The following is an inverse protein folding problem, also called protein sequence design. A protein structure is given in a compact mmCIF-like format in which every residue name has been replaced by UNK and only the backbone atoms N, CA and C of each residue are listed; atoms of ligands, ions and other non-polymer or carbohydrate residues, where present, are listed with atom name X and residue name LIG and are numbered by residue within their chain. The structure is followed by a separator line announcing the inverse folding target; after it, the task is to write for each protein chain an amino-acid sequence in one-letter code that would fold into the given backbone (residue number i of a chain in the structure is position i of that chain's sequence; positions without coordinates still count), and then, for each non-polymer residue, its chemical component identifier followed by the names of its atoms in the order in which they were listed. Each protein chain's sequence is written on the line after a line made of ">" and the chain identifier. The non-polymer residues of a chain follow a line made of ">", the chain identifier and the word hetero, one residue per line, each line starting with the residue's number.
data_IF_277376066470
#
_entry.id   IF_277376066470
#
_cell.length_a   1.000
_cell.length_b   1.000
_cell.length_c   1.000
_cell.angle_alpha   90.00
_cell.angle_beta   90.00
_cell.angle_gamma   90.00
#
_symmetry.space_group_name_H-M   'P 1'
#
loop_
_entity.id
_entity.type
_entity.pdbx_description
1 polymer ?
#
# COMPACT_ATOMS: atom_id res chain seq x y z
N UNK A 1 1.71 -27.44 -5.17
CA UNK A 1 3.02 -26.97 -6.35
C UNK A 1 2.41 -25.89 -6.42
N UNK A 2 2.70 -24.51 -6.40
CA UNK A 2 2.28 -23.46 -6.83
C UNK A 2 2.61 -22.87 -8.69
N UNK A 3 1.58 -22.42 -9.07
CA UNK A 3 2.19 -21.86 -10.73
C UNK A 3 3.14 -20.72 -10.50
N UNK A 4 3.39 -20.03 -11.09
CA UNK A 4 4.17 -19.15 -11.10
C UNK A 4 4.25 -18.63 -12.45
N UNK A 5 4.32 -17.48 -12.61
CA UNK A 5 4.13 -16.28 -13.56
C UNK A 5 5.26 -16.32 -14.57
N UNK A 6 4.64 -16.63 -15.58
CA UNK A 6 5.31 -16.57 -16.83
C UNK A 6 5.12 -15.85 -17.72
N UNK A 7 3.49 -15.48 -17.52
CA UNK A 7 3.48 -14.00 -18.50
C UNK A 7 2.30 -13.44 -17.85
N UNK A 8 2.54 -12.12 -18.24
CA UNK A 8 1.54 -11.27 -18.07
C UNK A 8 -0.02 -11.07 -18.00
N UNK A 9 -0.63 -10.87 -17.60
CA UNK A 9 -2.18 -11.11 -17.62
C UNK A 9 -3.14 -9.38 -17.63
N UNK A 10 -3.26 -9.03 -19.06
CA UNK A 10 -4.38 -7.95 -18.87
C UNK A 10 -5.06 -7.22 -17.61
N UNK A 11 -4.98 -6.43 -16.94
CA UNK A 11 -5.67 -6.10 -15.89
C UNK A 11 -7.26 -6.06 -15.86
N UNK A 12 -7.79 -5.97 -16.60
CA UNK A 12 -8.98 -6.15 -17.44
C UNK A 12 -9.59 -7.66 -17.21
N UNK A 13 -8.58 -8.29 -18.07
CA UNK A 13 -8.92 -10.11 -17.98
C UNK A 13 -8.65 -10.26 -16.24
N UNK A 14 -7.81 -10.01 -15.50
CA UNK A 14 -7.60 -10.61 -14.02
C UNK A 14 -9.22 -9.90 -13.36
N UNK A 15 -9.97 -8.61 -13.68
CA UNK A 15 -10.64 -8.29 -13.05
C UNK A 15 -11.68 -8.86 -13.34
N UNK A 16 -11.80 -9.26 -14.74
CA UNK A 16 -13.18 -10.40 -15.11
C UNK A 16 -13.04 -11.97 -15.02
N UNK A 17 -11.99 -12.47 -14.50
CA UNK A 17 -12.27 -13.97 -13.17
C UNK A 17 -12.72 -13.33 -12.12
N UNK A 18 -11.81 -12.35 -11.45
CA UNK A 18 -12.30 -12.20 -9.98
C UNK A 18 -13.99 -11.43 -10.11
N UNK A 19 -14.50 -10.71 -11.01
CA UNK A 19 -16.09 -10.73 -11.16
C UNK A 19 -16.66 -12.40 -11.66
N UNK A 20 -16.16 -13.08 -12.01
CA UNK A 20 -17.03 -13.85 -12.71
C UNK A 20 -16.62 -15.15 -11.38
N UNK A 21 -15.59 -15.25 -10.59
CA UNK A 21 -15.62 -16.11 -8.85
C UNK A 21 -16.79 -15.74 -8.45
N UNK A 22 -17.56 -14.39 -8.52
CA UNK A 22 -19.09 -14.10 -8.10
C UNK A 22 -18.75 -14.15 -6.32
N UNK A 23 -17.18 -13.51 -5.75
CA UNK A 23 -16.69 -12.69 -4.85
C UNK A 23 -17.45 -11.43 -3.87
N UNK A 24 -19.09 -11.20 -4.71
CA UNK A 24 -19.10 -9.92 -4.20
C UNK A 24 -20.52 -10.08 -3.13
N UNK A 25 -20.08 -10.75 -2.30
CA UNK A 25 -21.21 -10.90 -1.24
C UNK A 25 -20.46 -9.65 -0.39
N UNK A 26 -19.23 -9.69 -0.30
CA UNK A 26 -18.84 -8.61 0.89
C UNK A 26 -19.28 -6.92 0.74
N UNK A 27 -19.42 -6.53 1.60
CA UNK A 27 -19.91 -4.72 1.48
C UNK A 27 -18.78 -3.92 2.39
N UNK A 28 -18.27 -3.71 2.13
CA UNK A 28 -16.86 -2.40 2.88
C UNK A 28 -18.23 -1.13 3.44
N UNK A 29 -17.21 -1.24 4.59
CA UNK A 29 -18.13 0.07 5.29
C UNK A 29 -16.96 1.22 5.23
N UNK A 30 -17.69 2.33 5.08
CA UNK A 30 -16.61 3.91 5.59
C UNK A 30 -16.00 3.76 6.84
N UNK A 31 -14.87 4.02 6.97
CA UNK A 31 -14.57 4.62 8.49
C UNK A 31 -14.64 6.15 8.76
N UNK A 32 -15.25 6.32 9.71
CA UNK A 32 -15.42 7.57 10.14
C UNK A 32 -14.16 8.85 10.94
N UNK A 33 -13.76 9.72 9.92
CA UNK A 33 -12.64 10.64 10.92
C UNK A 33 -13.45 11.88 10.99
N UNK A 34 -12.77 12.21 12.55
CA UNK A 34 -13.33 13.33 12.82
C UNK A 34 -12.11 14.03 13.45
N UNK A 35 -12.44 15.42 13.89
CA UNK A 35 -11.15 16.10 14.26
C UNK A 35 -10.16 16.85 13.46
N UNK A 36 -10.65 16.89 12.22
CA UNK A 36 -9.61 17.32 11.13
C UNK A 36 -9.97 18.36 10.00
N UNK A 37 -11.54 19.33 10.86
CA UNK A 37 -12.14 19.97 9.81
C UNK A 37 -13.03 19.42 8.93
N UNK A 38 -12.56 20.30 7.63
CA UNK A 38 -13.16 19.79 6.18
C UNK A 38 -12.49 18.95 5.16
N UNK A 39 -11.38 18.34 5.69
CA UNK A 39 -10.17 17.92 4.86
C UNK A 39 -10.60 16.27 5.26
N UNK A 40 -10.52 15.40 4.16
CA UNK A 40 -10.62 14.32 3.55
C UNK A 40 -9.11 13.32 4.58
N UNK A 41 -9.53 11.99 5.08
CA UNK A 41 -8.76 11.25 5.25
C UNK A 41 -8.88 9.88 4.58
N UNK A 42 -8.04 9.94 3.78
CA UNK A 42 -8.29 8.34 2.66
C UNK A 42 -6.40 7.76 2.59
N UNK A 43 -6.62 6.97 2.01
CA UNK A 43 -5.14 6.15 1.80
C UNK A 43 -4.46 5.68 3.20
N UNK A 44 -4.74 5.53 4.31
CA UNK A 44 -4.41 5.20 5.28
C UNK A 44 -3.83 3.41 5.59
N UNK A 45 -3.70 3.28 6.45
CA UNK A 45 -2.61 2.06 7.18
C UNK A 45 -4.09 1.45 7.58
N UNK A 46 -3.07 -0.38 7.54
CA UNK A 46 -3.94 -0.83 8.61
C UNK A 46 -4.07 -0.53 10.02
N UNK A 47 -4.60 -0.95 10.91
CA UNK A 47 -4.40 -0.26 11.90
C UNK A 47 -3.14 -1.34 12.88
N UNK A 48 -2.54 -0.50 13.11
CA UNK A 48 -1.28 -1.43 14.54
C UNK A 48 -1.36 -0.72 16.07
N UNK A 49 -0.64 -1.74 16.79
CA UNK A 49 -0.89 -1.57 17.93
C UNK A 49 0.31 -0.28 18.53
N UNK A 50 0.24 0.28 19.02
CA UNK A 50 0.92 1.47 20.18
C UNK A 50 0.65 1.69 21.06
N UNK A 51 1.54 1.60 21.79
CA UNK A 51 0.99 2.39 23.61
C UNK A 51 -0.38 1.42 24.04
N UNK A 52 -0.77 0.19 23.41
CA UNK A 52 -1.90 -0.41 24.25
C UNK A 52 -2.99 0.21 23.38
N UNK A 53 -3.01 1.67 22.44
CA UNK A 53 -4.20 1.93 21.85
C UNK A 53 -3.79 1.27 20.62
N UNK A 54 -4.98 0.99 19.69
CA UNK A 54 -5.06 0.91 18.15
C UNK A 54 -4.74 1.82 17.16
N UNK A 55 -3.78 1.88 16.41
CA UNK A 55 -3.63 3.34 15.78
C UNK A 55 -3.75 3.25 14.31
N UNK A 56 -4.78 4.07 13.55
CA UNK A 56 -4.50 4.33 12.21
C UNK A 56 -3.55 5.47 11.68
N UNK A 57 -2.70 5.07 10.74
CA UNK A 57 -1.74 6.78 10.13
C UNK A 57 -2.78 6.67 8.76
N UNK A 58 -3.40 7.87 8.82
CA UNK A 58 -4.15 8.85 7.63
C UNK A 58 -3.45 9.64 6.64
N UNK A 59 -3.54 9.80 5.38
CA UNK A 59 -3.15 10.59 4.83
C UNK A 59 -4.58 11.72 4.71
N UNK A 60 -4.21 13.29 5.31
CA UNK A 60 -5.06 14.34 5.55
C UNK A 60 -4.87 15.34 4.49
N UNK A 61 -5.75 15.71 3.68
CA UNK A 61 -5.79 16.35 2.61
C UNK A 61 -6.88 17.42 2.57
N UNK A 62 -6.42 18.80 2.12
CA UNK A 62 -7.69 19.06 1.26
C UNK A 62 -8.03 19.03 0.15
N UNK A 63 -9.63 18.65 -0.03
CA UNK A 63 -10.24 18.15 -1.23
C UNK A 63 -9.52 18.61 -2.87
N UNK A 64 -9.13 20.05 -2.99
CA UNK A 64 -8.65 20.76 -4.13
C UNK A 64 -7.26 20.67 -3.86
N UNK A 65 -6.50 20.11 -3.45
CA UNK A 65 -4.63 20.23 -3.03
C UNK A 65 -4.26 18.80 -3.35
N UNK A 66 -2.97 19.10 -3.37
CA UNK A 66 -2.06 17.94 -3.55
C UNK A 66 -1.08 17.99 -2.30
N UNK A 67 -1.21 18.88 -0.91
CA UNK A 67 -0.60 19.18 -0.14
C UNK A 67 -1.03 18.28 0.37
N UNK A 68 -0.60 17.43 1.10
CA UNK A 68 -0.94 16.52 2.66
C UNK A 68 -0.16 16.37 3.60
N UNK A 69 -1.31 16.32 5.19
CA UNK A 69 -0.02 15.51 6.15
C UNK A 69 -0.52 13.77 6.51
N UNK A 70 0.40 13.38 6.88
CA UNK A 70 -0.29 12.08 7.62
C UNK A 70 -0.14 12.89 9.25
N UNK A 71 -1.60 12.30 9.57
CA UNK A 71 -2.10 12.48 10.99
C UNK A 71 -2.47 10.88 11.65
N UNK A 72 -1.85 10.56 13.03
CA UNK A 72 -2.22 9.24 13.53
C UNK A 72 -3.74 9.46 14.22
N UNK A 73 -4.38 8.12 14.20
CA UNK A 73 -5.65 8.61 14.61
C UNK A 73 -5.73 7.15 15.55
N UNK A 74 -7.18 7.39 16.66
CA UNK A 74 -7.44 6.30 17.63
C UNK A 74 -8.86 6.04 17.49
N UNK A 75 -9.76 5.45 18.15
CA UNK A 75 -10.67 4.54 17.71
C UNK A 75 -11.70 5.05 19.13
N UNK A 76 -12.43 6.53 18.90
CA UNK A 76 -13.50 7.05 20.42
C UNK A 76 -14.85 6.86 19.33
N UNK A 77 -15.62 5.98 20.20
CA UNK A 77 -16.92 5.94 20.61
C UNK A 77 -17.59 5.36 18.50
N UNK A 78 -16.62 4.89 17.99
CA UNK A 78 -17.02 4.42 16.15
C UNK A 78 -16.43 5.31 15.66
N UNK A 79 -15.48 6.58 15.84
CA UNK A 79 -15.03 7.24 15.13
C UNK A 79 -13.45 7.26 15.12
N UNK A 80 -12.59 7.92 14.35
CA UNK A 80 -11.50 7.88 14.03
C UNK A 80 -10.70 9.39 14.24
N UNK A 81 -10.27 9.82 15.72
CA UNK A 81 -9.88 10.91 15.74
C UNK A 81 -8.47 11.21 16.16
N UNK A 82 -7.87 12.31 16.12
CA UNK A 82 -6.97 12.48 16.09
C UNK A 82 -5.96 11.96 17.44
N UNK A 83 -5.11 11.66 17.61
CA UNK A 83 -4.53 11.07 18.85
C UNK A 83 -3.57 12.06 19.60
N UNK A 84 -4.05 12.65 20.46
CA UNK A 84 -3.30 13.84 21.32
C UNK A 84 -2.00 13.54 21.16
N UNK A 85 -1.00 14.71 21.07
CA UNK A 85 0.41 14.38 21.36
C UNK A 85 1.35 13.71 20.41
N UNK A 86 0.32 12.93 18.91
CA UNK A 86 1.22 12.32 18.05
C UNK A 86 1.78 13.35 17.24
N UNK A 87 2.65 12.76 16.51
CA UNK A 87 3.43 13.51 15.97
C UNK A 87 2.90 13.70 14.51
N UNK A 88 2.62 15.20 13.34
CA UNK A 88 2.33 15.41 12.16
C UNK A 88 3.56 15.37 11.30
N UNK A 89 3.17 13.99 9.59
CA UNK A 89 4.31 14.37 9.15
C UNK A 89 3.53 15.08 7.90
N UNK A 90 4.76 15.42 7.21
CA UNK A 90 4.44 16.62 5.55
C UNK A 90 4.46 15.40 4.82
N UNK A 91 3.75 13.96 4.44
CA UNK A 91 3.76 12.89 3.64
C UNK A 91 2.61 12.98 2.86
N UNK A 92 2.74 11.91 2.09
CA UNK A 92 1.52 11.33 0.97
C UNK A 92 1.49 9.66 1.65
N UNK A 93 0.69 8.76 1.50
CA UNK A 93 0.36 7.53 1.51
C UNK A 93 0.89 6.69 2.23
N UNK A 94 1.17 6.54 3.60
CA UNK A 94 1.55 6.22 4.84
C UNK A 94 1.49 4.73 5.18
N UNK A 95 2.60 4.55 5.52
CA UNK A 95 2.53 2.88 5.41
C UNK A 95 2.99 2.49 6.81
N UNK A 96 3.17 1.27 7.68
CA UNK A 96 4.01 0.37 8.34
C UNK A 96 4.76 -0.76 8.27
N UNK A 97 5.36 -1.35 8.92
CA UNK A 97 5.60 -2.59 9.35
C UNK A 97 6.49 -2.84 10.61
N UNK A 98 6.41 -3.78 11.76
CA UNK A 98 7.33 -4.01 11.96
C UNK A 98 9.01 -5.25 11.97
N UNK A 99 9.98 -4.41 12.55
CA UNK A 99 11.42 -5.22 11.95
C UNK A 99 11.67 -5.67 13.38
N UNK A 100 11.74 -6.49 13.73
CA UNK A 100 12.37 -6.58 14.97
C UNK A 100 10.88 -6.07 16.83
N UNK A 101 11.47 -5.20 17.58
CA UNK A 101 11.37 -4.39 18.22
C UNK A 101 10.61 -3.01 18.01
N UNK A 102 10.96 -2.71 16.41
CA UNK A 102 11.32 -1.35 16.01
C UNK A 102 10.09 -1.32 14.95
N UNK A 103 9.35 0.03 14.84
CA UNK A 103 8.01 0.59 14.41
C UNK A 103 9.08 1.05 13.07
N UNK A 104 9.17 0.29 12.04
CA UNK A 104 9.02 1.49 10.71
C UNK A 104 8.00 1.52 10.25
N UNK A 105 8.05 3.20 9.80
CA UNK A 105 6.90 4.12 9.48
C UNK A 105 7.38 4.57 8.42
N UNK A 106 6.30 4.93 7.39
CA UNK A 106 7.14 5.57 6.10
C UNK A 106 5.97 6.13 5.54
N UNK A 107 6.16 7.14 4.44
CA UNK A 107 5.25 7.68 3.80
C UNK A 107 5.95 8.27 2.21
N UNK A 108 5.40 9.00 1.05
CA UNK A 108 5.66 9.86 0.42
C UNK A 108 5.76 10.77 0.34
N UNK A 109 7.14 11.66 0.19
CA UNK A 109 7.90 13.23 0.38
C UNK A 109 7.31 13.18 -0.96
N UNK A 110 6.66 14.78 -1.20
CA UNK A 110 6.31 15.40 -2.56
C UNK A 110 7.39 16.80 -2.79
N UNK A 111 7.73 17.11 -3.74
CA UNK A 111 8.57 18.23 -3.76
C UNK A 111 7.21 18.85 -5.16
N UNK A 112 7.45 20.08 -4.96
CA UNK A 112 6.42 21.22 -5.75
C UNK A 112 6.95 21.96 -6.48
N UNK A 113 6.89 22.40 -7.40
CA UNK A 113 7.49 23.67 -8.63
C UNK A 113 7.65 24.79 -7.44
N UNK A 114 8.99 25.54 -7.75
CA UNK A 114 8.85 26.78 -7.08
C UNK A 114 8.46 27.76 -7.41
N UNK A 115 7.20 27.66 -8.45
CA UNK A 115 6.84 29.11 -9.47
C UNK A 115 4.81 28.67 -9.02
N UNK A 116 4.92 27.06 -8.90
CA UNK A 116 3.70 26.55 -9.01
C UNK A 116 3.52 25.70 -7.92
N UNK A 117 3.11 26.28 -6.38
CA UNK A 117 2.66 24.97 -5.61
C UNK A 117 2.01 24.23 -5.79
N UNK A 118 0.76 24.03 -6.56
CA UNK A 118 -0.01 22.94 -7.27
C UNK A 118 0.82 21.51 -8.01
N UNK A 119 1.80 22.77 -8.53
CA UNK A 119 2.45 21.43 -9.55
C UNK A 119 3.83 20.26 -8.86
N UNK A 120 3.83 18.99 -8.65
CA UNK A 120 4.49 18.27 -8.26
C UNK A 120 5.24 17.75 -9.27
N UNK A 121 6.58 18.42 -9.08
CA UNK A 121 8.14 18.10 -9.59
C UNK A 121 8.62 16.55 -10.09
N UNK A 122 8.67 15.93 -8.34
CA UNK A 122 8.87 14.65 -7.94
C UNK A 122 8.76 14.22 -6.58
N UNK A 123 8.67 13.13 -6.47
CA UNK A 123 8.45 12.56 -5.02
C UNK A 123 9.14 11.47 -4.57
N UNK A 124 9.41 11.12 -3.14
CA UNK A 124 10.22 9.67 -3.04
C UNK A 124 9.69 9.06 -1.86
N UNK A 125 10.22 8.27 -1.50
CA UNK A 125 9.66 7.14 0.06
C UNK A 125 10.66 7.89 1.03
N UNK A 126 10.01 8.57 1.69
CA UNK A 126 10.95 8.63 3.21
C UNK A 126 10.68 7.55 4.63
N UNK A 127 11.59 7.04 5.11
CA UNK A 127 11.29 6.20 6.67
C UNK A 127 12.17 6.63 7.70
N UNK A 128 11.40 6.27 8.80
CA UNK A 128 11.27 6.53 9.98
C UNK A 128 11.63 5.40 10.97
N UNK A 129 11.78 5.47 11.79
CA UNK A 129 12.02 4.12 12.74
C UNK A 129 11.70 4.70 14.20
N UNK A 130 11.39 3.36 15.13
CA UNK A 130 11.61 3.90 16.66
C UNK A 130 10.73 2.82 17.29
N UNK A 131 10.34 2.68 18.30
CA UNK A 131 9.45 1.50 19.38
C UNK A 131 7.77 2.34 19.46
N UNK A 132 7.98 3.63 19.12
CA UNK A 132 6.39 3.77 18.83
C UNK A 132 6.31 5.00 18.35
N UNK A 133 5.18 5.80 17.71
CA UNK A 133 4.59 6.54 16.93
C UNK A 133 5.49 7.95 17.67
N UNK A 134 5.68 8.12 18.64
CA UNK A 134 6.07 9.86 19.54
C UNK A 134 7.48 9.41 19.35
N UNK A 135 8.68 8.61 19.05
CA UNK A 135 9.99 8.44 19.24
C UNK A 135 10.50 7.92 17.71
N UNK A 136 9.38 8.36 16.54
CA UNK A 136 10.26 8.12 15.12
C UNK A 136 11.06 9.43 14.70
N UNK A 137 11.96 8.64 14.49
CA UNK A 137 13.38 8.65 14.04
C UNK A 137 13.79 8.60 12.34
N UNK A 138 13.81 9.75 11.34
CA UNK A 138 14.15 9.72 9.84
C UNK A 138 15.61 9.09 9.72
N UNK A 139 15.48 7.69 9.18
CA UNK A 139 16.57 6.88 9.39
C UNK A 139 16.79 6.40 7.56
N UNK A 140 16.10 6.30 6.71
CA UNK A 140 15.98 6.03 5.49
C UNK A 140 15.69 6.93 4.56
N UNK A 141 15.38 7.02 3.20
CA UNK A 141 15.20 6.93 1.84
C UNK A 141 15.58 6.69 0.95
N UNK A 142 14.42 6.52 -0.06
CA UNK A 142 14.55 6.09 -1.65
C UNK A 142 14.52 6.94 -2.70
N UNK A 143 15.17 6.34 -3.70
CA UNK A 143 15.60 7.01 -4.70
C UNK A 143 14.05 8.41 -5.44
N UNK A 144 14.60 8.98 -5.77
CA UNK A 144 14.01 10.02 -6.30
C UNK A 144 13.07 9.63 -7.04
N UNK A 145 11.54 10.24 -7.19
CA UNK A 145 10.62 9.42 -8.47
C UNK A 145 10.26 8.10 -8.21
N UNK A 146 10.61 7.41 -6.50
CA UNK A 146 10.23 6.24 -6.50
C UNK A 146 9.38 6.29 -4.97
N UNK A 147 8.19 5.65 -5.29
CA UNK A 147 7.16 5.34 -4.29
C UNK A 147 6.85 3.67 -4.46
N UNK A 148 5.57 3.39 -3.30
CA UNK A 148 5.55 2.05 -2.96
C UNK A 148 6.47 0.89 -2.77
N UNK A 149 7.95 1.93 -1.78
CA UNK A 149 8.30 0.91 -0.93
C UNK A 149 7.94 0.22 0.14
N UNK A 150 8.84 -1.08 0.22
CA UNK A 150 7.93 -1.91 1.78
C UNK A 150 8.98 -2.73 1.97
N UNK A 151 8.69 -3.15 3.41
CA UNK A 151 10.41 -4.11 3.75
C UNK A 151 8.83 -4.77 4.84
N UNK A 152 9.17 -6.06 5.11
CA UNK A 152 9.39 -7.44 5.50
C UNK A 152 9.94 -7.99 5.95
N UNK A 153 9.65 -8.33 7.60
CA UNK A 153 10.81 -9.36 8.73
C UNK A 153 10.81 -10.89 7.75
N UNK A 154 11.99 -11.18 7.94
CA UNK A 154 12.21 -12.76 6.92
C UNK A 154 12.20 -13.40 8.27
N UNK A 155 11.95 -14.80 7.58
CA UNK A 155 12.10 -15.96 8.82
C UNK A 155 13.88 -16.37 9.19
N UNK A 156 14.85 -15.56 8.69
CA UNK A 156 16.42 -15.78 8.71
C UNK A 156 16.48 -14.41 9.50
N UNK A 157 15.97 -13.37 10.22
CA UNK A 157 16.31 -12.06 10.58
C UNK A 157 16.78 -11.39 9.78
N UNK A 158 16.77 -11.30 8.34
CA UNK A 158 17.05 -10.23 7.18
C UNK A 158 15.42 -9.86 6.96
N UNK A 159 16.03 -8.72 6.18
CA UNK A 159 14.95 -8.05 5.74
C UNK A 159 14.46 -7.74 4.14
N UNK A 160 13.06 -8.36 3.82
CA UNK A 160 12.75 -8.11 2.49
C UNK A 160 12.63 -6.62 1.83
N UNK A 161 13.06 -6.04 0.78
CA UNK A 161 12.82 -5.17 0.77
C UNK A 161 11.85 -4.74 -0.92
N UNK A 162 10.66 -4.67 -0.86
CA UNK A 162 10.22 -4.36 -2.18
C UNK A 162 10.40 -3.01 -2.87
N UNK A 163 10.31 -2.74 -3.79
CA UNK A 163 10.82 -1.62 -4.80
C UNK A 163 9.92 -1.34 -5.69
N UNK A 164 9.62 -0.46 -6.21
CA UNK A 164 8.82 -0.25 -7.26
C UNK A 164 9.29 1.31 -8.20
N UNK A 165 10.68 0.77 -9.40
CA UNK A 165 11.57 2.16 -10.17
C UNK A 165 10.34 1.42 -11.19
N UNK A 166 10.21 3.30 -11.69
CA UNK A 166 9.02 3.71 -12.83
C UNK A 166 10.12 3.69 -14.04
N UNK A 167 9.26 3.50 -15.46
CA UNK A 167 10.23 3.74 -16.82
C UNK A 167 11.19 2.98 -17.29
N UNK A 168 11.08 1.81 -16.47
CA UNK A 168 12.43 1.20 -16.81
C UNK A 168 11.64 -0.52 -17.82
N UNK A 169 12.72 -0.28 -19.06
CA UNK A 169 12.58 -1.09 -19.67
C UNK A 169 11.35 -1.04 -21.05
N UNK A 170 10.60 0.07 -20.91
CA UNK A 170 9.69 -0.04 -21.56
C UNK A 170 8.36 -0.26 -20.62
N UNK A 171 8.46 -0.24 -19.60
CA UNK A 171 7.06 -0.74 -18.69
C UNK A 171 6.62 0.72 -17.45
N UNK A 172 5.94 1.02 -17.79
CA UNK A 172 5.43 2.12 -16.71
C UNK A 172 6.00 2.11 -14.86
N UNK A 173 5.80 0.68 -14.71
CA UNK A 173 6.31 0.92 -13.16
C UNK A 173 6.41 -1.06 -13.55
N UNK A 174 7.88 -0.97 -12.32
CA UNK A 174 8.04 -2.53 -12.31
C UNK A 174 8.07 -3.12 -10.32
N UNK A 175 7.84 -4.30 -9.96
CA UNK A 175 7.64 -4.47 -8.72
C UNK A 175 9.50 -4.96 -8.70
N UNK A 176 10.10 -4.57 -8.02
CA UNK A 176 11.64 -5.71 -7.60
C UNK A 176 11.93 -6.19 -6.12
N UNK A 177 12.63 -6.92 -5.78
CA UNK A 177 12.85 -7.28 -4.49
C UNK A 177 14.36 -7.48 -4.32
N UNK A 178 15.00 -7.00 -3.28
CA UNK A 178 16.08 -6.80 -2.61
C UNK A 178 16.16 -7.59 -1.12
N UNK A 179 17.30 -8.28 -0.42
CA UNK A 179 17.49 -8.36 0.74
C UNK A 179 18.36 -7.94 1.61
N UNK A 180 18.10 -7.07 2.90
CA UNK A 180 19.03 -6.75 3.65
C UNK A 180 19.00 -7.29 4.78
N UNK A 181 20.64 -7.25 5.16
CA UNK A 181 20.73 -7.46 6.85
C UNK A 181 20.23 -6.81 7.74
N UNK A 182 20.36 -5.28 7.92
CA UNK A 182 19.65 -4.51 8.73
C UNK A 182 19.04 -2.98 8.21
N UNK A 183 18.29 -2.38 8.88
CA UNK A 183 17.22 -1.30 8.29
C UNK A 183 18.29 -0.16 8.10
N UNK A 184 20.07 -0.12 8.48
CA UNK A 184 21.00 0.74 8.35
C UNK A 184 21.83 0.36 7.24
N UNK A 185 20.95 -0.47 6.52
CA UNK A 185 21.85 -0.98 4.83
C UNK A 185 20.47 -0.69 4.03
N UNK A 186 19.62 0.32 4.15
CA UNK A 186 18.08 0.67 3.35
C UNK A 186 19.16 1.81 3.17
N UNK A 187 19.66 1.60 1.42
CA UNK A 187 19.84 2.96 0.87
C UNK A 187 19.65 3.01 -0.41
N UNK A 188 19.44 3.97 -1.14
CA UNK A 188 19.13 4.53 -2.47
C UNK A 188 19.27 3.53 -3.25
N UNK A 189 21.29 3.29 -3.16
CA UNK A 189 21.39 2.30 -4.51
C UNK A 189 21.31 0.80 -4.16
N UNK A 190 20.72 0.21 -2.96
CA UNK A 190 19.85 -1.01 -2.61
C UNK A 190 19.25 -1.13 -3.13
N UNK A 191 17.70 -0.02 -2.73
CA UNK A 191 16.16 -0.10 -3.35
C UNK A 191 17.03 -0.04 -5.06
N UNK A 192 17.42 0.69 -5.86
CA UNK A 192 17.43 1.11 -7.05
C UNK A 192 18.75 -0.33 -7.50
N UNK A 193 18.79 -0.95 -6.97
CA UNK A 193 19.73 -2.52 -7.47
C UNK A 193 18.77 -3.75 -7.32
N UNK A 194 17.66 -3.59 -6.96
CA UNK A 194 16.68 -4.54 -6.03
C UNK A 194 16.34 -5.66 -7.68
N UNK A 195 16.08 -6.51 -7.80
CA UNK A 195 15.95 -7.71 -8.72
C UNK A 195 14.47 -7.56 -9.06
N UNK A 196 14.12 -7.17 -10.40
CA UNK A 196 13.30 -7.26 -10.66
C UNK A 196 12.37 -7.71 -11.18
N UNK A 197 10.87 -8.14 -10.70
CA UNK A 197 10.20 -9.35 -10.74
C UNK A 197 9.62 -8.75 -12.30
N UNK A 198 9.68 -9.20 -13.67
CA UNK A 198 9.40 -9.07 -14.61
C UNK A 198 7.95 -9.95 -15.47
N UNK A 199 7.25 -9.43 -16.06
CA UNK A 199 5.94 -10.12 -16.38
C UNK A 199 4.85 -10.20 -15.31
N UNK A 200 4.70 -9.59 -14.72
CA UNK A 200 3.74 -9.23 -13.57
C UNK A 200 2.68 -7.94 -14.09
N UNK A 201 3.19 -7.19 -14.99
CA UNK A 201 1.96 -6.44 -15.51
C UNK A 201 2.56 -6.39 -16.71
N UNK A 202 1.60 -5.94 -18.08
CA UNK A 202 1.91 -4.92 -19.36
C UNK A 202 2.42 -3.90 -19.16
N UNK A 203 3.27 -3.57 -19.89
CA UNK A 203 4.42 -2.48 -19.84
C UNK A 203 3.59 -1.17 -19.69
N UNK A 204 2.45 -1.05 -20.58
CA UNK A 204 0.98 0.04 -20.14
C UNK A 204 0.56 -0.05 -18.69
N UNK A 205 0.50 -1.37 -17.89
CA UNK A 205 -0.02 -1.17 -16.82
C UNK A 205 0.75 -0.82 -16.11
N UNK A 206 0.51 -1.23 -14.85
CA UNK A 206 1.70 -0.91 -13.36
C UNK A 206 1.03 -1.38 -12.00
N UNK A 207 1.54 -1.54 -11.29
CA UNK A 207 1.04 -1.65 -9.97
C UNK A 207 2.46 -1.72 -8.81
N UNK A 208 2.58 -2.19 -7.33
CA UNK A 208 3.47 -2.08 -6.43
C UNK A 208 3.19 -2.55 -5.30
N UNK A 209 4.00 -2.69 -4.70
CA UNK A 209 3.22 -3.40 -2.98
C UNK A 209 2.75 -2.49 -2.11
N UNK A 210 1.90 -2.66 -1.44
CA UNK A 210 1.32 -1.85 -0.33
C UNK A 210 1.77 -2.53 1.03
N UNK A 211 1.88 -3.89 0.93
CA UNK A 211 2.35 -4.20 2.71
C UNK A 211 2.77 -5.55 2.20
N UNK A 212 3.66 -6.40 2.92
CA UNK A 212 3.71 -7.95 3.16
C UNK A 212 3.71 -8.24 4.24
N UNK A 213 3.31 -9.86 3.95
CA UNK A 213 3.58 -10.54 5.14
C UNK A 213 4.23 -11.65 5.07
N UNK A 214 4.81 -11.87 5.87
CA UNK A 214 5.48 -13.38 5.94
C UNK A 214 4.74 -14.31 6.20
N UNK A 215 4.30 -15.54 5.45
CA UNK A 215 3.65 -16.45 5.34
C UNK A 215 4.22 -17.60 6.44
N UNK A 216 3.25 -18.63 6.84
CA UNK A 216 4.15 -19.90 7.60
C UNK A 216 5.05 -20.89 7.26
N UNK A 217 4.74 -20.78 5.70
CA UNK A 217 6.02 -21.44 4.83
C UNK A 217 7.25 -20.59 4.27
N UNK A 218 7.76 -20.00 5.01
CA UNK A 218 8.40 -18.48 4.66
C UNK A 218 8.23 -18.18 3.09
N UNK A 219 7.18 -18.20 2.42
CA UNK A 219 6.83 -17.42 1.15
C UNK A 219 6.37 -16.07 1.89
N UNK A 220 6.51 -15.33 1.32
CA UNK A 220 5.82 -13.64 1.40
C UNK A 220 4.44 -13.46 0.36
N UNK A 221 3.25 -13.41 1.02
CA UNK A 221 2.28 -12.68 0.95
C UNK A 221 2.48 -11.07 0.62
N UNK A 222 2.49 -10.68 -0.75
CA UNK A 222 2.54 -9.39 -1.03
C UNK A 222 1.12 -9.00 -1.42
N UNK A 223 0.17 -7.52 -0.41
CA UNK A 223 -0.64 -7.04 -0.81
C UNK A 223 -0.30 -5.46 -1.12
N UNK A 224 -0.63 -5.50 -2.55
CA UNK A 224 -0.61 -4.48 -3.49
C UNK A 224 -1.54 -3.84 -4.23
N UNK A 225 -1.14 -2.69 -5.41
CA UNK A 225 -2.37 -2.49 -6.24
C UNK A 225 -1.70 -2.72 -7.73
N UNK A 226 -2.95 -3.38 -8.54
CA UNK A 226 -2.75 -3.29 -9.89
C UNK A 226 -3.64 -2.13 -10.92
N UNK A 227 -3.24 -1.33 -11.65
CA UNK A 227 -3.80 -0.14 -12.22
C UNK A 227 -3.55 -0.36 -13.88
N UNK A 228 -4.49 0.69 -14.87
CA UNK A 228 -4.52 0.53 -15.94
C UNK A 228 -5.28 2.14 -16.12
N UNK A 229 -5.30 2.49 -17.58
CA UNK A 229 -5.65 3.64 -17.76
C UNK A 229 -6.40 3.87 -19.09
N UNK A 230 -7.77 4.24 -18.91
CA UNK A 230 -8.55 3.94 -20.13
C UNK A 230 -7.87 5.16 -20.58
N UNK A 231 -8.84 5.52 -22.34
CA UNK A 231 -8.61 6.76 -23.01
C UNK A 231 -9.40 8.31 -21.79
N UNK A 232 -8.47 8.78 -22.20
CA UNK A 232 -8.78 10.59 -21.00
C UNK A 232 -8.26 10.64 -19.67
N UNK A 233 -7.40 9.70 -19.39
CA UNK A 233 -6.63 9.54 -18.03
C UNK A 233 -7.49 8.96 -17.36
N UNK A 234 -8.56 8.32 -17.48
CA UNK A 234 -9.27 7.60 -16.41
C UNK A 234 -8.50 6.53 -15.75
N UNK A 235 -8.67 6.84 -14.31
CA UNK A 235 -7.65 5.70 -13.68
C UNK A 235 -8.73 4.66 -13.07
N UNK A 236 -7.87 3.63 -13.15
CA UNK A 236 -8.66 2.17 -12.67
C UNK A 236 -7.83 1.42 -11.51
N UNK A 237 -8.16 1.96 -10.45
CA UNK A 237 -6.77 0.99 -9.41
C UNK A 237 -7.67 -0.49 -8.85
N UNK A 238 -6.86 -1.37 -8.46
CA UNK A 238 -7.61 -2.88 -7.70
C UNK A 238 -6.36 -3.02 -6.77
N UNK A 239 -7.00 -3.25 -5.33
CA UNK A 239 -6.28 -4.34 -4.58
C UNK A 239 -5.95 -5.75 -4.75
N UNK A 240 -4.96 -6.22 -5.18
CA UNK A 240 -4.17 -7.05 -5.50
C UNK A 240 -3.45 -7.83 -4.62
N UNK A 241 -3.18 -8.80 -4.70
CA UNK A 241 -2.45 -9.85 -4.35
C UNK A 241 -1.38 -10.91 -5.11
N UNK A 242 -0.08 -11.34 -4.56
CA UNK A 242 0.50 -12.52 -5.08
C UNK A 242 1.64 -13.08 -3.77
N UNK A 243 2.14 -14.56 -4.22
CA UNK A 243 2.74 -14.88 -3.38
C UNK A 243 4.27 -14.66 -3.87
N UNK A 244 5.37 -14.75 -3.38
CA UNK A 244 6.41 -14.26 -3.80
C UNK A 244 7.72 -15.20 -3.01
N UNK A 245 8.66 -16.02 -3.51
CA UNK A 245 9.46 -16.94 -2.60
C UNK A 245 10.86 -16.44 -3.01
N UNK A 246 11.00 -15.68 -1.55
CA UNK A 246 12.53 -15.19 -1.53
C UNK A 246 13.48 -16.20 -2.08
N UNK A 247 13.32 -17.50 -1.97
CA UNK A 247 14.52 -18.81 -2.00
C UNK A 247 14.95 -18.66 -3.13
N UNK A 248 13.83 -18.79 -4.51
CA UNK A 248 14.33 -18.64 -6.31
C UNK A 248 13.99 -17.65 -6.57
N UNK A 249 13.32 -16.77 -5.74
CA UNK A 249 12.98 -15.68 -6.86
C UNK A 249 11.47 -15.41 -7.47
N UNK A 250 11.03 -16.60 -7.48
CA UNK A 250 9.71 -16.94 -7.85
C UNK A 250 8.33 -15.95 -7.36
N UNK A 251 7.75 -15.87 -8.44
CA UNK A 251 6.34 -15.40 -7.69
C UNK A 251 4.98 -15.97 -8.75
N UNK A 252 3.54 -16.07 -7.56
CA UNK A 252 2.53 -16.38 -8.91
C UNK A 252 1.92 -15.60 -9.36
N UNK A 253 0.73 -15.86 -10.36
CA UNK A 253 0.20 -15.06 -10.61
C UNK A 253 -0.49 -13.64 -10.03
N UNK A 254 -1.15 -12.63 -10.10
CA UNK A 254 -1.35 -11.31 -9.75
C UNK A 254 -2.93 -11.32 -9.40
N UNK A 255 -3.36 -11.14 -8.47
CA UNK A 255 -5.59 -11.69 -8.40
C UNK A 255 -5.82 -10.07 -7.37
N UNK A 256 -6.58 -10.19 -8.31
CA UNK A 256 -7.57 -8.99 -7.69
C UNK A 256 -8.58 -9.49 -6.48
N UNK A 257 -8.76 -8.60 -5.40
CA UNK A 257 -9.02 -8.90 -3.97
C UNK A 257 -10.18 -8.32 -3.76
N UNK A 258 -10.70 -7.05 -4.09
CA UNK A 258 -11.54 -6.03 -4.17
C UNK A 258 -11.56 -4.90 -5.62
N UNK A 259 -13.01 -4.36 -5.67
CA UNK A 259 -13.38 -3.38 -6.83
C UNK A 259 -14.60 -2.45 -6.07
N UNK A 260 -14.42 -1.29 -6.71
CA UNK A 260 -15.23 -0.44 -6.14
C UNK A 260 -16.72 -0.29 -6.08
N UNK A 261 -17.54 -1.39 -6.34
CA UNK A 261 -18.38 -1.69 -6.44
C UNK A 261 -19.04 -2.37 -4.76
N UNK A 262 -17.81 -3.17 -3.93
CA UNK A 262 -17.91 -3.79 -3.10
C UNK A 262 -17.87 -2.54 -1.70
N UNK A 263 -17.65 -1.11 -2.21
CA UNK A 263 -17.29 -0.50 -0.89
C UNK A 263 -18.94 0.51 -1.20
N UNK A 264 -19.61 1.10 -0.36
CA UNK A 264 -20.38 2.27 -0.50
C UNK A 264 -19.97 3.07 -1.55
N UNK A 265 -21.47 3.64 -1.85
CA UNK A 265 -20.98 4.68 -3.03
C UNK A 265 -20.74 6.39 -2.47
N UNK A 266 -19.86 6.91 -2.62
CA UNK A 266 -19.31 8.26 -2.22
C UNK A 266 -18.82 9.24 -2.91
N UNK A 267 -18.21 10.27 -2.42
CA UNK A 267 -17.45 11.39 -3.45
C UNK A 267 -15.96 10.96 -3.90
N UNK A 268 -15.65 11.26 -4.95
CA UNK A 268 -14.43 11.11 -5.80
C UNK A 268 -13.32 12.46 -5.49
N UNK A 269 -12.21 12.40 -5.29
CA UNK A 269 -11.48 13.63 -5.28
C UNK A 269 -11.81 14.05 -6.39
N UNK A 270 -11.45 13.81 -7.78
CA UNK A 270 -11.78 14.49 -9.57
C UNK A 270 -12.57 12.94 -10.06
N UNK A 271 -13.13 13.44 -11.20
CA UNK A 271 -14.09 12.26 -11.89
C UNK A 271 -12.77 11.52 -12.30
N UNK A 272 -11.68 11.54 -12.85
CA UNK A 272 -10.76 10.93 -13.29
C UNK A 272 -10.08 9.43 -12.25
N UNK A 273 -10.84 9.41 -10.44
CA UNK A 273 -10.22 9.16 -9.87
C UNK A 273 -11.38 8.14 -9.05
N UNK A 274 -12.81 8.37 -9.63
CA UNK A 274 -13.83 7.47 -9.35
C UNK A 274 -13.88 5.78 -9.01
N UNK A 275 -13.07 5.11 -10.01
CA UNK A 275 -12.68 3.43 -9.58
C UNK A 275 -11.21 3.54 -9.35
N UNK A 276 -11.05 4.25 -8.19
CA UNK A 276 -9.67 4.22 -7.52
C UNK A 276 -9.99 3.67 -6.39
N UNK A 277 -9.09 2.20 -5.99
CA UNK A 277 -9.28 1.50 -4.70
C UNK A 277 -7.62 1.46 -4.59
N UNK A 278 -7.28 2.33 -3.14
CA UNK A 278 -5.83 2.17 -3.25
C UNK A 278 -5.33 1.37 -1.69
N UNK A 279 -4.40 -0.04 -1.89
CA UNK A 279 -4.72 -0.92 -0.48
C UNK A 279 -3.61 -0.17 0.44
N UNK A 280 -4.35 -0.18 1.76
CA UNK A 280 -3.64 0.56 2.84
C UNK A 280 -3.02 -0.79 3.89
N UNK A 281 -3.36 -1.65 3.93
CA UNK A 281 -3.51 -2.59 4.75
C UNK A 281 -3.92 -3.63 4.75
N UNK A 282 -3.69 -4.90 4.92
CA UNK A 282 -4.57 -6.23 5.63
C UNK A 282 -4.44 -6.91 7.38
N UNK A 283 -5.46 -6.72 7.73
CA UNK A 283 -5.27 -7.54 9.48
C UNK A 283 -6.36 -8.86 9.18
N UNK A 284 -5.01 -10.08 9.21
CA UNK A 284 -5.18 -11.13 9.07
C UNK A 284 -6.28 -12.18 10.30
N UNK A 285 -7.22 -12.67 10.07
CA UNK A 285 -8.06 -12.97 11.49
C UNK A 285 -7.97 -14.63 11.35
N UNK A 286 -8.00 -15.25 12.20
CA UNK A 286 -7.98 -16.86 12.94
C UNK A 286 -8.83 -17.53 12.67
N UNK A 287 -9.68 -16.56 11.94
CA UNK A 287 -11.16 -17.80 11.41
C UNK A 287 -11.45 -17.88 9.82
N UNK A 288 -10.27 -17.33 8.95
CA UNK A 288 -9.80 -17.55 7.55
C UNK A 288 -10.39 -16.20 6.68
N UNK A 289 -10.73 -15.22 7.49
CA UNK A 289 -11.21 -13.90 7.07
C UNK A 289 -10.19 -13.24 7.25
N UNK A 290 -10.17 -11.96 6.54
CA UNK A 290 -8.78 -10.86 6.73
C UNK A 290 -9.83 -9.49 6.71
N UNK A 291 -9.55 -8.17 6.71
CA UNK A 291 -10.25 -6.47 7.00
C UNK A 291 -8.77 -6.14 5.94
N UNK A 292 -9.75 -5.85 5.16
CA UNK A 292 -8.69 -5.13 4.01
C UNK A 292 -8.97 -3.42 4.41
N UNK A 293 -7.69 -2.77 4.36
CA UNK A 293 -7.86 -0.99 4.85
C UNK A 293 -8.07 -0.63 3.49
N UNK A 294 -8.63 -0.11 2.61
CA UNK A 294 -8.20 1.03 1.70
C UNK A 294 -8.93 2.51 1.84
N UNK A 295 -8.17 3.28 0.57
CA UNK A 295 -8.22 4.36 0.29
C UNK A 295 -9.24 4.50 -0.82
N UNK A 296 -10.38 4.86 -1.02
CA UNK A 296 -11.37 4.92 -1.92
C UNK A 296 -11.57 6.51 -2.72
N UNK A 297 -11.44 6.26 -3.80
CA UNK A 297 -11.37 7.54 -4.81
C UNK A 297 -10.75 8.57 -4.13
N UNK A 298 -9.31 8.53 -3.64
CA UNK A 298 -8.74 9.71 -3.05
C UNK A 298 -9.73 10.72 -2.18
N UNK A 299 -10.67 10.09 -1.54
CA UNK A 299 -11.27 10.95 -0.58
C UNK A 299 -11.57 10.26 0.38
N UNK A 300 -11.83 9.12 0.61
CA UNK A 300 -12.11 8.58 1.58
C UNK A 300 -11.87 7.55 2.39
N UNK A 301 -11.50 6.84 3.23
CA UNK A 301 -10.80 5.69 3.95
C UNK A 301 -12.10 4.42 4.30
N UNK A 302 -11.86 3.34 3.76
CA UNK A 302 -13.06 2.07 4.02
C UNK A 302 -12.15 1.10 4.36
N UNK A 303 -12.75 0.14 5.04
CA UNK A 303 -12.73 -1.46 5.61
C UNK A 303 -13.60 -2.15 4.74
N UNK A 304 -13.31 -3.54 4.61
CA UNK A 304 -14.29 -4.86 4.28
C UNK A 304 -13.30 -6.24 4.77
N UNK A 305 -14.36 -7.00 5.18
CA UNK A 305 -14.23 -8.05 5.48
C UNK A 305 -14.05 -8.88 3.92
N UNK A 306 -13.22 -9.91 3.88
CA UNK A 306 -12.75 -10.99 2.77
C UNK A 306 -12.09 -11.86 3.11
N UNK A 307 -12.39 -13.03 2.34
CA UNK A 307 -11.59 -14.02 3.01
C UNK A 307 -9.96 -13.87 2.65
N UNK A 308 -9.29 -14.65 3.31
CA UNK A 308 -7.86 -13.81 3.65
C UNK A 308 -6.82 -14.35 2.29
N UNK A 309 -6.34 -13.46 1.89
CA UNK A 309 -5.97 -13.76 0.55
C UNK A 309 -5.19 -14.78 0.57
N UNK A 310 -4.20 -14.93 2.02
CA UNK A 310 -3.18 -15.64 1.69
C UNK A 310 -2.99 -17.03 2.16
N UNK A 311 -4.31 -17.65 3.00
CA UNK A 311 -4.50 -18.81 3.01
C UNK A 311 -4.22 -19.97 2.12
N UNK A 312 -4.11 -19.39 0.78
CA UNK A 312 -4.22 -20.47 -0.70
C UNK A 312 -2.79 -20.68 -0.76
N UNK A 313 -1.79 -19.89 0.00
CA UNK A 313 -0.30 -19.85 -0.27
C UNK A 313 0.37 -20.66 0.83
N UNK A 314 -0.06 -20.46 1.83
CA UNK A 314 0.46 -21.25 3.22
C UNK A 314 -0.02 -22.72 3.28
N UNK A 315 -0.21 -23.81 1.73
CA UNK A 315 -0.61 -24.90 2.33
C UNK A 315 1.18 -26.05 1.87
#
# INVERSE_FOLDING_TARGET
>A
MHTYTEQAKPTIEVLKEFTAAGNNASRGRKLIFTGVGTRDVYNISAPFKDDGDLVIAGRVEDRDRELSEVMFFVERNGEWVPRNGAPVFALQDPFFTFIGDELVFGGVEVYFDGNDPHYVTSWRTVFYRGHSINDLEPFAKGPLSMKDIRLVELANGRIGVFTRPMMVEGARALIGFTEIGTLDQLTEEVISGARLLRHQFLPEEWGGANEAHLLSNGLIGVLGHIAWMEENNIRHYYPMVFAYNPADHQYTPVKIIATRSMFPDGPAKRPDLEDVIFSGGLVRETNGTAFLYAGVSDAEAHVIEIPDPFLEYEK
#
